data_IF_128500335452
#
_entry.id   IF_128500335452
#
_cell.length_a   1.000
_cell.length_b   1.000
_cell.length_c   1.000
_cell.angle_alpha   90.00
_cell.angle_beta   90.00
_cell.angle_gamma   90.00
#
_symmetry.space_group_name_H-M   'P 1'
#
loop_
_entity.id
_entity.type
_entity.pdbx_description
1 polymer ?
#
# COMPACT_ATOMS: atom_id res chain seq x y z
N UNK A 1 9.30 19.43 24.59
CA UNK A 1 8.92 18.37 25.61
C UNK A 1 9.94 17.28 25.46
N UNK A 2 9.80 16.19 24.78
CA UNK A 2 10.72 15.62 24.20
C UNK A 2 12.29 16.16 23.84
N UNK A 3 12.65 16.59 23.71
CA UNK A 3 14.08 17.10 23.50
C UNK A 3 15.00 17.48 24.90
N UNK A 4 13.95 17.56 26.28
CA UNK A 4 14.31 18.44 27.21
C UNK A 4 14.28 16.69 27.86
N UNK A 5 14.18 15.68 27.66
CA UNK A 5 14.17 14.37 28.04
C UNK A 5 15.03 13.65 27.29
N UNK A 6 15.59 14.48 26.35
CA UNK A 6 17.05 13.34 25.68
C UNK A 6 15.88 12.77 24.46
N UNK A 7 14.99 12.59 24.16
CA UNK A 7 14.13 11.66 23.01
C UNK A 7 13.99 12.69 21.56
N UNK A 8 14.23 12.30 20.70
CA UNK A 8 13.42 12.64 19.73
C UNK A 8 12.41 12.80 18.95
N UNK A 9 11.19 13.81 18.56
CA UNK A 9 10.06 13.06 17.55
C UNK A 9 10.38 12.43 16.66
N UNK A 10 9.48 11.43 15.88
CA UNK A 10 8.98 10.74 15.17
C UNK A 10 7.56 10.90 14.73
N UNK A 11 7.60 11.27 13.69
CA UNK A 11 6.08 11.51 13.09
C UNK A 11 5.32 11.92 11.90
N UNK A 12 4.11 11.53 11.66
CA UNK A 12 3.71 11.29 10.40
C UNK A 12 3.71 12.56 10.02
N UNK A 13 4.06 12.43 8.34
CA UNK A 13 4.14 13.58 7.67
C UNK A 13 2.93 14.87 7.92
N UNK A 14 1.98 14.79 8.78
CA UNK A 14 1.02 16.01 9.15
C UNK A 14 2.50 17.33 9.76
N UNK A 15 3.52 16.90 10.70
CA UNK A 15 3.82 17.95 11.45
C UNK A 15 4.75 18.41 11.00
N UNK A 16 4.74 18.78 9.36
CA UNK A 16 4.90 19.30 8.53
C UNK A 16 4.05 20.38 8.30
N UNK A 17 3.07 20.43 8.55
CA UNK A 17 2.04 21.43 8.64
C UNK A 17 2.60 22.52 9.69
N UNK A 18 2.98 22.51 10.68
CA UNK A 18 3.16 23.19 11.50
C UNK A 18 4.71 23.54 11.85
N UNK A 19 5.07 23.49 10.95
CA UNK A 19 6.50 23.60 11.12
C UNK A 19 7.36 22.46 11.83
N UNK A 20 8.32 21.81 11.64
CA UNK A 20 9.44 20.90 11.88
C UNK A 20 10.02 21.44 13.22
N UNK A 21 9.50 20.53 14.69
CA UNK A 21 10.44 20.47 15.60
C UNK A 21 11.63 20.19 15.37
N UNK A 22 13.23 21.23 16.12
CA UNK A 22 14.50 20.66 15.98
C UNK A 22 14.89 19.04 15.91
N UNK A 23 15.30 18.50 15.31
CA UNK A 23 15.58 17.13 15.16
C UNK A 23 14.13 16.31 15.08
N UNK A 24 13.60 16.77 14.66
CA UNK A 24 12.21 15.40 14.01
C UNK A 24 12.56 14.90 12.88
N UNK A 25 11.86 13.84 13.10
CA UNK A 25 12.15 12.93 12.00
C UNK A 25 10.70 12.36 11.01
N UNK A 26 10.41 13.01 9.86
CA UNK A 26 9.34 12.93 9.62
C UNK A 26 8.42 11.44 8.71
N UNK A 27 7.56 10.59 9.13
CA UNK A 27 7.04 9.55 8.48
C UNK A 27 6.21 9.95 7.13
N UNK A 28 6.65 9.91 6.04
CA UNK A 28 6.18 10.08 4.64
C UNK A 28 5.06 9.01 4.01
N UNK A 29 3.84 9.37 4.63
CA UNK A 29 3.26 8.19 4.44
C UNK A 29 1.53 8.76 3.07
N UNK A 30 1.78 9.58 3.06
CA UNK A 30 0.99 10.21 2.10
C UNK A 30 1.30 10.40 0.36
N UNK A 31 2.51 9.88 0.30
CA UNK A 31 3.08 10.18 -0.73
C UNK A 31 4.64 10.23 -0.29
N UNK A 32 5.42 10.82 -1.20
CA UNK A 32 7.22 10.76 -1.35
C UNK A 32 7.41 12.13 -1.05
N UNK A 33 6.30 13.51 -1.19
CA UNK A 33 6.87 14.56 -1.07
C UNK A 33 7.11 14.88 0.36
N UNK A 34 6.48 14.63 1.28
CA UNK A 34 6.68 15.29 2.72
C UNK A 34 8.33 14.66 3.15
N UNK A 35 8.54 13.17 2.21
CA UNK A 35 9.73 13.12 3.01
C UNK A 35 10.94 13.72 2.39
N UNK A 36 10.50 13.93 1.22
CA UNK A 36 11.64 14.97 -0.01
C UNK A 36 11.68 15.99 0.73
N UNK A 37 10.75 16.81 1.29
CA UNK A 37 10.68 18.26 1.80
C UNK A 37 11.14 18.07 2.98
N UNK A 38 11.38 17.54 3.98
CA UNK A 38 12.03 17.04 5.03
C UNK A 38 13.39 16.98 5.03
N UNK A 39 13.72 16.14 3.75
CA UNK A 39 15.11 16.35 3.70
C UNK A 39 15.47 17.41 3.00
N UNK A 40 15.13 17.84 2.30
CA UNK A 40 15.37 19.07 1.98
C UNK A 40 15.53 20.60 2.87
N UNK A 41 15.03 20.50 4.13
CA UNK A 41 14.92 21.08 5.05
C UNK A 41 15.93 20.92 6.46
N UNK A 42 16.54 20.06 5.93
CA UNK A 42 17.65 19.37 7.02
C UNK A 42 17.64 18.31 7.93
N UNK A 43 16.21 17.85 7.74
CA UNK A 43 15.32 16.63 8.80
C UNK A 43 15.25 15.39 8.02
N UNK A 44 15.17 14.31 8.95
CA UNK A 44 15.57 12.83 8.43
C UNK A 44 13.99 12.53 8.05
N UNK A 45 13.95 11.17 7.15
CA UNK A 45 12.72 11.12 6.70
C UNK A 45 12.42 9.76 6.53
N UNK A 46 11.56 8.86 7.46
CA UNK A 46 11.53 7.51 7.03
C UNK A 46 10.31 7.50 6.00
N UNK A 47 10.53 6.47 4.78
CA UNK A 47 10.09 6.24 3.26
C UNK A 47 8.90 5.43 3.94
N UNK A 48 7.35 5.80 3.91
CA UNK A 48 5.93 5.32 4.26
C UNK A 48 5.11 5.06 3.08
N UNK A 49 5.66 5.48 1.80
CA UNK A 49 3.78 6.04 1.15
C UNK A 49 3.00 4.86 0.79
N UNK A 50 2.45 4.70 0.54
CA UNK A 50 0.71 4.13 0.89
C UNK A 50 0.81 3.35 -0.67
N UNK A 51 1.25 3.75 -1.26
CA UNK A 51 1.38 2.70 -2.67
C UNK A 51 2.21 1.89 -2.89
N UNK A 52 2.85 1.99 -1.93
CA UNK A 52 4.25 1.05 -1.87
C UNK A 52 4.43 0.43 -0.66
N UNK A 53 3.90 0.40 0.52
CA UNK A 53 4.11 0.34 1.88
C UNK A 53 3.32 -0.29 2.85
N UNK A 54 1.83 0.24 2.03
CA UNK A 54 0.52 -0.11 3.29
C UNK A 54 0.24 -1.55 2.33
N UNK A 55 0.53 -2.76 3.30
CA UNK A 55 0.04 -4.21 3.41
C UNK A 55 -0.87 -4.89 3.76
N UNK A 56 -2.12 -3.72 3.93
CA UNK A 56 -3.40 -3.84 4.25
C UNK A 56 -4.11 -3.75 3.19
N UNK A 57 -3.32 -3.21 1.91
CA UNK A 57 -3.61 -3.37 0.76
C UNK A 57 -4.59 -4.49 0.11
N UNK A 58 -4.93 -4.65 -0.84
CA UNK A 58 -5.27 -6.23 -1.89
C UNK A 58 -3.73 -6.63 -2.22
N UNK A 59 -4.04 -7.71 -2.44
CA UNK A 59 -2.90 -8.20 -3.42
C UNK A 59 -2.86 -8.64 -4.52
N UNK A 60 -4.36 -8.79 -4.87
CA UNK A 60 -5.63 -9.10 -6.29
C UNK A 60 -6.59 -8.81 -5.89
N UNK A 61 -7.29 -8.88 -7.12
CA UNK A 61 -8.68 -8.45 -7.06
C UNK A 61 -9.32 -9.33 -5.97
N UNK A 62 -10.32 -8.23 -5.62
CA UNK A 62 -10.71 -8.02 -4.02
C UNK A 62 -11.92 -9.67 -4.01
N UNK A 63 -12.04 -10.11 -4.78
CA UNK A 63 -12.87 -11.33 -5.02
C UNK A 63 -12.83 -12.63 -4.73
N UNK A 64 -11.33 -12.47 -5.14
CA UNK A 64 -10.27 -13.72 -4.96
C UNK A 64 -9.58 -13.48 -3.55
N UNK A 65 -9.67 -12.81 -2.45
CA UNK A 65 -9.50 -12.82 -1.46
C UNK A 65 -10.14 -12.37 -0.21
N UNK A 66 -9.03 -12.61 1.10
CA UNK A 66 -9.71 -12.36 2.47
C UNK A 66 -10.00 -10.70 2.14
N UNK A 67 -11.23 -10.20 2.73
CA UNK A 67 -11.48 -9.33 3.45
C UNK A 67 -10.37 -8.14 3.05
N UNK A 68 -10.20 -6.97 2.92
CA UNK A 68 -8.95 -6.12 3.10
C UNK A 68 -9.64 -4.75 3.45
N UNK A 69 -9.02 -3.57 3.79
CA UNK A 69 -9.45 -1.84 3.68
C UNK A 69 -10.15 -1.84 2.30
N UNK A 70 -9.29 -2.27 1.40
CA UNK A 70 -9.07 -1.49 0.20
C UNK A 70 -7.90 -1.31 -1.04
N UNK A 71 -7.70 -0.55 -1.87
CA UNK A 71 -6.37 -0.47 -2.77
C UNK A 71 -5.91 -1.30 -3.19
N UNK A 72 -4.96 -1.20 -4.02
CA UNK A 72 -4.05 -2.69 -4.46
C UNK A 72 -2.32 -2.49 -4.71
N UNK A 73 -2.28 -3.26 -4.05
CA UNK A 73 -0.70 -3.56 -3.84
C UNK A 73 -0.06 -4.63 -4.34
N UNK A 74 0.40 -4.83 -5.60
CA UNK A 74 1.04 -6.23 -5.60
C UNK A 74 2.34 -6.69 -5.62
N UNK A 75 3.11 -7.71 -5.48
CA UNK A 75 4.35 -7.77 -5.02
C UNK A 75 5.65 -6.50 -5.82
N UNK A 76 5.36 -6.98 -7.37
CA UNK A 76 5.31 -5.91 -8.52
C UNK A 76 6.00 -4.86 -7.79
N UNK A 77 5.06 -3.93 -7.21
CA UNK A 77 4.74 -2.35 -7.23
C UNK A 77 5.36 -2.48 -5.75
N UNK A 78 5.58 -3.21 -5.30
CA UNK A 78 6.28 -2.62 -3.48
C UNK A 78 8.02 -3.04 -4.30
N UNK A 79 8.23 -4.09 -5.14
CA UNK A 79 9.72 -4.28 -5.94
C UNK A 79 10.00 -3.28 -6.90
N UNK A 80 9.08 -2.19 -7.45
CA UNK A 80 9.35 -1.34 -7.96
C UNK A 80 9.49 0.29 -7.18
N UNK A 81 9.78 0.06 -5.78
CA UNK A 81 10.03 1.11 -5.02
C UNK A 81 11.60 1.35 -4.90
N UNK A 82 11.81 2.92 -4.94
CA UNK A 82 12.58 3.63 -5.17
C UNK A 82 12.43 4.79 -3.67
N UNK A 83 13.04 3.95 -2.50
CA UNK A 83 12.82 5.18 -1.27
C UNK A 83 13.38 6.50 -1.18
N UNK A 84 14.50 6.33 -2.16
CA UNK A 84 15.62 7.62 -2.80
C UNK A 84 15.10 8.06 -3.49
N UNK A 85 14.44 9.55 -4.08
CA UNK A 85 13.93 9.90 -4.73
C UNK A 85 15.40 10.69 -6.03
N UNK A 86 15.21 10.20 -7.12
CA UNK A 86 16.47 10.97 -7.85
C UNK A 86 16.63 12.09 -7.86
N UNK A 87 15.39 13.26 -7.12
CA UNK A 87 15.34 14.72 -7.54
C UNK A 87 16.23 15.06 -5.79
N UNK A 88 16.86 14.23 -5.08
CA UNK A 88 17.19 14.69 -4.05
C UNK A 88 18.86 14.49 -4.74
N UNK A 89 19.71 15.17 -3.92
CA UNK A 89 20.91 15.26 -4.09
C UNK A 89 22.24 14.81 -3.07
N UNK A 90 22.81 14.05 -3.58
CA UNK A 90 23.44 13.05 -2.44
C UNK A 90 23.40 12.94 -0.87
N UNK A 91 23.63 14.19 0.15
CA UNK A 91 23.68 14.83 0.89
C UNK A 91 22.12 14.71 1.73
N UNK A 92 21.30 15.37 0.73
CA UNK A 92 19.77 14.94 0.89
C UNK A 92 19.47 13.45 1.24
N UNK A 93 20.04 12.56 -0.13
CA UNK A 93 20.13 10.62 0.25
C UNK A 93 20.32 10.37 1.40
N UNK A 94 21.08 10.93 1.97
CA UNK A 94 21.69 10.45 3.59
C UNK A 94 21.16 11.02 4.76
N UNK A 95 19.59 11.67 4.42
CA UNK A 95 18.77 12.26 5.41
C UNK A 95 17.41 11.38 5.47
N UNK A 96 17.65 10.23 4.23
CA UNK A 96 16.52 9.06 3.92
C UNK A 96 16.95 8.58 4.61
N UNK A 97 16.09 7.55 6.43
CA UNK A 97 17.10 7.33 7.37
C UNK A 97 16.34 5.43 6.95
N UNK A 98 15.53 5.49 5.78
CA UNK A 98 15.00 3.92 5.58
C UNK A 98 13.75 3.67 5.21
N UNK A 99 12.91 2.68 5.22
CA UNK A 99 11.54 2.43 5.03
C UNK A 99 10.96 1.51 5.88
N UNK A 100 9.86 2.19 6.29
CA UNK A 100 8.46 1.05 6.60
C UNK A 100 7.66 0.83 6.02
N UNK A 101 7.18 -0.80 6.18
CA UNK A 101 5.64 -1.30 6.30
C UNK A 101 4.80 -1.08 6.53
N UNK A 102 3.61 -0.70 6.48
CA UNK A 102 2.19 -0.60 7.69
C UNK A 102 1.12 -1.85 7.56
N UNK A 103 0.84 -2.03 8.18
CA UNK A 103 0.15 -3.48 8.18
C UNK A 103 -1.17 -2.75 9.35
N UNK A 104 -2.87 -2.25 9.25
CA UNK A 104 -3.28 -1.84 9.62
C UNK A 104 -4.50 -2.68 10.05
N UNK A 105 -5.03 -3.02 11.12
CA UNK A 105 -5.34 -4.19 11.70
C UNK A 105 -7.22 -4.60 11.33
N UNK A 106 -7.62 -3.06 10.60
CA UNK A 106 -9.19 -2.97 10.99
C UNK A 106 -9.96 -4.13 10.37
N UNK A 107 -9.40 -4.87 9.34
CA UNK A 107 -9.84 -6.12 8.55
C UNK A 107 -9.25 -7.43 8.58
N UNK A 108 -8.04 -7.22 9.88
CA UNK A 108 -7.55 -8.36 9.67
C UNK A 108 -7.73 -9.04 11.25
N UNK A 109 -8.02 -9.98 11.49
CA UNK A 109 -9.21 -10.88 12.12
C UNK A 109 -7.97 -11.82 13.34
N UNK A 110 -7.42 -12.50 12.24
CA UNK A 110 -6.70 -13.51 12.82
C UNK A 110 -4.69 -13.31 12.11
N UNK A 111 -3.76 -14.23 13.00
CA UNK A 111 -2.76 -14.36 12.47
C UNK A 111 -2.42 -14.60 11.12
N UNK A 112 -3.25 -16.07 10.70
CA UNK A 112 -2.96 -16.58 9.42
C UNK A 112 -3.40 -15.37 8.12
N UNK A 113 -4.46 -14.68 8.50
CA UNK A 113 -4.82 -13.26 7.92
C UNK A 113 -3.69 -12.46 8.01
N UNK A 114 -2.97 -12.00 8.84
CA UNK A 114 -1.66 -11.09 8.86
C UNK A 114 -0.64 -11.89 8.12
N UNK A 115 -0.10 -13.15 8.42
CA UNK A 115 0.63 -13.57 7.29
C UNK A 115 0.23 -13.56 6.11
N UNK A 116 -0.80 -13.42 5.24
CA UNK A 116 -1.29 -13.74 4.06
C UNK A 116 -1.16 -12.45 3.42
N UNK A 117 -1.38 -11.04 4.46
CA UNK A 117 -1.35 -9.83 3.73
C UNK A 117 0.05 -9.57 3.67
N UNK A 118 1.23 -9.36 5.09
CA UNK A 118 2.02 -9.30 4.53
C UNK A 118 3.10 -10.49 3.75
N UNK A 119 3.27 -11.49 3.20
CA UNK A 119 4.11 -12.46 2.54
C UNK A 119 3.27 -12.19 0.91
N UNK A 120 4.14 -12.20 0.44
CA UNK A 120 5.83 -12.33 0.53
C UNK A 120 6.15 -10.78 0.22
N UNK A 121 5.25 -9.63 0.48
CA UNK A 121 5.53 -8.58 0.12
C UNK A 121 6.45 -7.92 1.17
N UNK A 122 6.48 -8.22 2.51
CA UNK A 122 7.41 -8.01 3.24
C UNK A 122 8.58 -8.04 3.11
N UNK A 123 9.18 -9.31 2.38
CA UNK A 123 10.05 -9.44 1.94
C UNK A 123 10.76 -8.56 1.19
N UNK A 124 9.87 -8.39 -0.23
CA UNK A 124 10.49 -7.28 -1.35
C UNK A 124 10.45 -5.97 -0.51
N UNK A 125 9.36 -6.01 0.26
CA UNK A 125 10.32 -4.59 0.93
C UNK A 125 11.85 -4.58 1.56
N UNK A 126 12.10 -5.72 2.46
CA UNK A 126 13.22 -5.58 2.84
C UNK A 126 14.17 -5.78 2.39
N UNK A 127 14.06 -6.37 0.34
CA UNK A 127 15.35 -6.16 0.06
C UNK A 127 15.17 -4.94 -0.76
N UNK A 128 13.90 -3.85 -0.88
CA UNK A 128 14.04 -2.42 -1.35
C UNK A 128 14.80 -1.60 -0.55
N UNK A 129 15.20 -2.02 0.97
CA UNK A 129 15.84 -1.65 2.01
C UNK A 129 17.42 -1.51 2.11
N UNK A 130 17.85 -2.98 1.74
CA UNK A 130 18.89 -3.54 2.10
C UNK A 130 19.70 -3.87 0.71
N UNK A 131 19.20 -3.97 -0.34
CA UNK A 131 20.16 -4.81 -1.84
C UNK A 131 19.99 -3.40 -3.20
N UNK A 132 20.98 -3.74 -3.34
CA UNK A 132 20.73 -3.14 -5.24
C UNK A 132 19.30 -3.68 -6.09
N UNK A 133 19.13 -2.96 -6.82
CA UNK A 133 17.90 -2.88 -7.76
C UNK A 133 17.50 -4.50 -7.97
N UNK A 134 18.51 -5.23 -8.21
CA UNK A 134 18.21 -6.83 -8.77
C UNK A 134 17.17 -7.47 -7.84
N UNK A 135 16.63 -7.61 -7.75
CA UNK A 135 15.27 -7.92 -6.47
C UNK A 135 14.69 -8.59 -7.01
N UNK A 136 14.72 -10.37 -6.40
CA UNK A 136 13.74 -11.03 -6.84
C UNK A 136 13.49 -12.40 -5.54
N UNK A 137 14.41 -12.07 -4.90
CA UNK A 137 14.58 -12.94 -3.65
C UNK A 137 13.36 -13.66 -2.77
N UNK A 138 12.52 -12.28 -2.49
CA UNK A 138 11.17 -12.31 -2.12
C UNK A 138 10.47 -13.97 -3.14
N UNK A 139 10.61 -13.71 -4.40
CA UNK A 139 9.67 -15.01 -5.37
C UNK A 139 10.28 -16.43 -4.79
N UNK A 140 11.86 -16.03 -4.54
CA UNK A 140 12.54 -17.69 -4.25
C UNK A 140 11.88 -18.12 -3.02
N UNK A 141 11.62 -17.21 -1.68
CA UNK A 141 11.22 -17.47 -0.58
C UNK A 141 10.05 -18.34 -0.32
N UNK A 142 9.23 -17.95 -1.18
CA UNK A 142 7.28 -18.75 -1.04
C UNK A 142 7.65 -19.92 -0.84
N UNK A 143 7.61 -20.87 -1.73
CA UNK A 143 7.82 -22.06 -1.21
C UNK A 143 8.47 -22.09 -0.08
N UNK A 144 9.73 -21.89 0.53
CA UNK A 144 10.07 -22.20 1.80
C UNK A 144 9.40 -21.79 3.11
N UNK A 145 8.66 -20.53 2.60
CA UNK A 145 7.57 -20.07 3.81
C UNK A 145 6.37 -21.38 3.86
N UNK A 146 5.95 -21.52 2.55
CA UNK A 146 4.46 -22.32 2.90
C UNK A 146 5.65 -23.67 3.18
N UNK A 147 6.59 -24.08 3.34
CA UNK A 147 7.20 -25.62 4.03
C UNK A 147 7.29 -25.53 5.01
N UNK A 148 7.42 -24.23 5.85
CA UNK A 148 7.52 -23.57 6.97
C UNK A 148 6.12 -23.48 7.76
N UNK A 149 4.41 -23.85 6.92
CA UNK A 149 3.50 -23.49 7.66
C UNK A 149 3.02 -22.19 7.54
N UNK A 150 3.65 -20.96 6.90
CA UNK A 150 3.20 -19.97 6.66
C UNK A 150 2.02 -19.56 5.93
N UNK A 151 0.89 -18.82 6.19
CA UNK A 151 -0.12 -18.17 4.95
C UNK A 151 0.42 -17.31 4.35
N UNK A 152 0.85 -17.46 3.03
CA UNK A 152 1.37 -16.81 2.38
C UNK A 152 0.33 -16.47 0.85
N UNK A 153 0.31 -15.43 0.21
CA UNK A 153 -0.36 -15.13 -0.78
C UNK A 153 -0.04 -15.82 -1.99
N UNK A 154 -0.97 -16.31 -2.52
CA UNK A 154 -0.71 -17.53 -3.85
C UNK A 154 -0.69 -17.07 -5.64
N UNK A 155 1.21 -16.38 -5.23
CA UNK A 155 1.19 -15.71 -6.77
C UNK A 155 1.17 -16.55 -8.42
N UNK A 156 0.97 -18.39 -7.87
CA UNK A 156 0.70 -18.77 -9.04
C UNK A 156 -0.76 -18.81 -9.70
N UNK A 157 -1.62 -18.26 -8.83
CA UNK A 157 -2.95 -18.48 -9.12
C UNK A 157 -3.09 -16.63 -9.06
N UNK A 158 -2.54 -15.62 -8.86
CA UNK A 158 -2.60 -14.50 -8.54
C UNK A 158 -3.66 -14.30 -10.14
N UNK A 159 -4.98 -13.55 -10.33
CA UNK A 159 -5.58 -12.65 -11.35
C UNK A 159 -5.08 -11.37 -11.61
N UNK A 160 -4.61 -10.45 -10.47
CA UNK A 160 -4.17 -9.34 -10.95
C UNK A 160 -5.36 -8.01 -11.79
N UNK A 161 -4.47 -7.33 -11.89
CA UNK A 161 -5.08 -6.20 -12.93
C UNK A 161 -5.15 -6.66 -13.77
N UNK A 162 -5.48 -7.83 -14.03
CA UNK A 162 -5.77 -8.55 -15.75
C UNK A 162 -7.18 -8.37 -16.04
N UNK A 163 -7.36 -7.84 -17.57
CA UNK A 163 -8.32 -7.61 -18.20
C UNK A 163 -9.43 -8.46 -17.69
N UNK A 164 -9.15 -10.04 -17.71
CA UNK A 164 -10.07 -10.90 -17.18
C UNK A 164 -10.94 -10.40 -15.61
N UNK A 165 -10.19 -9.62 -14.95
CA UNK A 165 -10.79 -9.48 -13.61
C UNK A 165 -12.22 -8.13 -13.88
N UNK A 166 -12.09 -7.53 -14.67
CA UNK A 166 -12.64 -6.25 -15.48
C UNK A 166 -13.82 -7.01 -16.43
N UNK A 167 -13.92 -8.25 -16.68
CA UNK A 167 -14.94 -8.77 -17.53
C UNK A 167 -16.65 -8.83 -16.71
N UNK A 168 -17.77 -8.46 -17.77
CA UNK A 168 -18.79 -8.44 -17.12
C UNK A 168 -19.16 -9.14 -16.58
N UNK A 169 -19.87 -10.14 -15.40
CA UNK A 169 -20.02 -11.53 -15.09
C UNK A 169 -21.53 -11.79 -15.76
N UNK A 170 -22.16 -12.64 -15.85
CA UNK A 170 -23.68 -13.22 -16.29
C UNK A 170 -24.26 -13.17 -14.52
N UNK A 171 -25.36 -12.36 -14.52
CA UNK A 171 -25.90 -12.00 -13.11
C UNK A 171 -27.51 -11.80 -13.93
N UNK A 172 -28.53 -11.93 -12.55
CA UNK A 172 -29.92 -11.85 -12.73
C UNK A 172 -29.81 -10.15 -12.99
N UNK A 173 -28.82 -9.28 -12.32
CA UNK A 173 -29.10 -8.18 -12.48
C UNK A 173 -28.45 -7.30 -13.44
N UNK A 174 -27.97 -8.13 -14.73
CA UNK A 174 -27.33 -7.25 -15.59
C UNK A 174 -27.85 -6.62 -16.20
N UNK A 175 -27.76 -5.64 -17.15
CA UNK A 175 -28.89 -4.42 -17.55
C UNK A 175 -30.36 -4.52 -17.42
N UNK A 176 -30.26 -4.62 -15.89
CA UNK A 176 -31.76 -4.30 -15.10
C UNK A 176 -31.62 -2.74 -14.85
N UNK A 177 -32.91 -1.81 -14.42
CA UNK A 177 -32.88 -0.47 -14.91
C UNK A 177 -33.11 -0.45 -12.94
N UNK A 178 -32.07 0.02 -12.78
CA UNK A 178 -31.79 0.87 -11.13
C UNK A 178 -32.72 1.67 -10.50
N UNK A 179 -33.49 2.03 -9.67
CA UNK A 179 -33.95 3.25 -8.99
C UNK A 179 -33.80 3.58 -7.80
N UNK A 180 -32.62 5.11 -8.22
CA UNK A 180 -32.29 5.09 -6.62
C UNK A 180 -33.69 6.04 -5.66
N UNK A 181 -33.57 5.68 -4.71
CA UNK A 181 -34.59 7.13 -4.05
C UNK A 181 -33.64 7.92 -3.27
N UNK A 182 -32.22 8.34 -3.60
CA UNK A 182 -31.44 9.83 -3.39
C UNK A 182 -30.23 9.46 -4.26
N UNK A 183 -29.90 10.64 -4.65
CA UNK A 183 -28.96 10.95 -5.16
C UNK A 183 -27.68 11.12 -5.04
N UNK A 184 -27.00 10.50 -5.96
CA UNK A 184 -25.33 10.13 -5.62
C UNK A 184 -24.90 10.99 -4.68
N UNK A 185 -23.61 10.35 -3.86
CA UNK A 185 -22.61 11.14 -3.48
C UNK A 185 -21.63 12.05 -4.49
N UNK A 186 -21.25 12.65 -4.43
CA UNK A 186 -20.21 13.42 -5.23
C UNK A 186 -18.73 13.04 -5.02
N UNK A 187 -18.76 12.46 -3.87
CA UNK A 187 -17.21 11.15 -3.80
C UNK A 187 -17.31 10.21 -4.40
N UNK A 188 -19.06 9.80 -4.55
CA UNK A 188 -18.65 8.78 -5.01
C UNK A 188 -19.80 8.32 -5.83
N UNK A 189 -19.56 8.37 -7.61
CA UNK A 189 -20.43 8.45 -8.12
C UNK A 189 -21.00 7.55 -9.07
N UNK A 190 -20.33 6.50 -9.27
CA UNK A 190 -20.23 5.24 -8.94
C UNK A 190 -21.35 4.86 -10.35
N UNK A 191 -20.53 6.00 -11.29
CA UNK A 191 -20.73 5.96 -13.10
C UNK A 191 -22.24 5.95 -13.30
N UNK A 192 -22.96 6.97 -12.83
CA UNK A 192 -24.68 6.93 -13.01
C UNK A 192 -25.48 5.89 -12.59
N UNK A 193 -26.62 5.62 -13.68
CA UNK A 193 -27.79 4.92 -13.21
C UNK A 193 -27.27 3.07 -13.45
N UNK A 194 -26.24 2.64 -14.27
CA UNK A 194 -25.55 1.73 -14.55
C UNK A 194 -24.50 0.77 -13.79
N UNK A 195 -24.05 1.53 -13.32
CA UNK A 195 -23.00 0.80 -12.31
C UNK A 195 -23.41 -0.31 -11.10
N UNK A 196 -24.44 -0.30 -11.12
CA UNK A 196 -25.23 -1.47 -10.27
C UNK A 196 -25.40 -2.93 -11.00
N UNK A 197 -25.32 -2.73 -12.34
CA UNK A 197 -26.29 -3.85 -13.29
C UNK A 197 -25.53 -3.68 -14.14
N UNK A 198 -24.44 -3.47 -15.14
CA UNK A 198 -23.35 -3.30 -15.58
C UNK A 198 -22.75 -4.78 -15.88
N UNK A 199 -22.80 -5.60 -15.11
CA UNK A 199 -22.32 -6.87 -14.72
C UNK A 199 -20.40 -6.35 -14.86
N UNK A 200 -20.07 -5.39 -14.31
CA UNK A 200 -18.83 -5.20 -13.85
C UNK A 200 -18.45 -5.24 -12.63
N UNK A 201 -17.90 -6.02 -11.91
CA UNK A 201 -17.47 -6.22 -10.69
C UNK A 201 -16.50 -5.09 -10.09
N UNK A 202 -16.80 -4.83 -9.14
CA UNK A 202 -16.13 -3.53 -8.66
C UNK A 202 -14.03 -4.23 -8.82
N UNK A 203 -13.43 -2.85 -8.54
CA UNK A 203 -11.94 -2.96 -8.33
C UNK A 203 -11.60 -2.95 -7.47
N UNK A 204 -10.21 -2.75 -7.38
CA UNK A 204 -9.33 -2.41 -5.81
C UNK A 204 -9.36 -0.63 -5.63
N UNK A 205 -9.76 0.13 -6.22
CA UNK A 205 -9.67 1.51 -6.49
C UNK A 205 -10.83 2.25 -5.73
N UNK A 206 -11.99 1.63 -5.04
CA UNK A 206 -13.27 2.26 -4.62
C UNK A 206 -14.18 1.94 -5.57
N UNK A 207 -14.63 0.24 -6.01
CA UNK A 207 -15.82 0.13 -6.86
C UNK A 207 -16.87 0.43 -6.45
#
# INVERSE_FOLDING_TARGET
FLNAHGRKLLGWDEILQGGLAPNATVMSWRGEEGGIAAVRSGHQAVMTPGQYCYLDSYQDAPYSQPEAIGGYLPLEKVYSYNPVSDSLTVEQAKLVYGVQANLWAEYIPTPEHMEYMIYPRILALAEVAWSAPERNRALKAVDDLQAKGYHTFDLKNEIGSRPESLKPISHLAVGKKVIYNAPYSPHYPAQGNTALTDGIRGDWTYG
#
